data_IF_818944199727
#
_entry.id   IF_818944199727
#
_cell.length_a   1.000
_cell.length_b   1.000
_cell.length_c   1.000
_cell.angle_alpha   90.00
_cell.angle_beta   90.00
_cell.angle_gamma   90.00
#
_symmetry.space_group_name_H-M   'P 1'
#
loop_
_entity.id
_entity.type
_entity.pdbx_description
1 polymer ?
#
# COMPACT_ATOMS: atom_id res chain seq x y z
N UNK A 1 -2.21 -56.96 93.93
CA UNK A 1 -2.63 -57.80 92.51
C UNK A 1 -3.71 -57.71 91.86
N UNK A 2 -4.87 -56.83 91.94
CA UNK A 2 -5.95 -57.00 91.00
C UNK A 2 -5.88 -55.84 90.10
N UNK A 3 -4.77 -54.77 90.46
CA UNK A 3 -4.89 -53.10 89.68
C UNK A 3 -3.94 -53.74 88.21
N UNK A 4 -3.19 -54.85 88.34
CA UNK A 4 -2.07 -55.45 87.30
C UNK A 4 -2.47 -56.24 86.15
N UNK A 5 -4.23 -56.91 86.77
CA UNK A 5 -4.68 -57.56 85.48
C UNK A 5 -5.91 -56.80 84.55
N UNK A 6 -6.24 -55.63 85.28
CA UNK A 6 -7.01 -54.47 84.88
C UNK A 6 -6.21 -54.11 83.81
N UNK A 7 -5.10 -53.20 84.16
CA UNK A 7 -4.05 -52.36 83.23
C UNK A 7 -3.86 -53.76 81.76
N UNK A 8 -3.56 -55.08 82.67
CA UNK A 8 -2.80 -55.65 80.90
C UNK A 8 -3.77 -56.11 80.26
N UNK A 9 -5.30 -56.27 80.60
CA UNK A 9 -6.88 -56.10 79.65
C UNK A 9 -6.59 -54.91 79.66
N UNK A 10 -6.67 -53.67 79.83
CA UNK A 10 -6.70 -52.64 79.50
C UNK A 10 -5.79 -52.00 77.58
N UNK A 11 -4.95 -52.41 78.07
CA UNK A 11 -3.13 -52.42 77.10
C UNK A 11 -3.61 -53.48 76.06
N UNK A 12 -3.89 -54.48 76.32
CA UNK A 12 -4.33 -55.60 76.01
C UNK A 12 -5.52 -55.42 74.99
N UNK A 13 -6.23 -54.98 75.10
CA UNK A 13 -7.79 -54.30 74.81
C UNK A 13 -7.33 -53.12 73.27
N UNK A 14 -6.46 -52.55 74.33
CA UNK A 14 -5.91 -51.29 72.99
C UNK A 14 -5.49 -51.92 72.26
N UNK A 15 -4.67 -52.92 72.60
CA UNK A 15 -3.87 -53.35 71.20
C UNK A 15 -4.33 -53.92 70.24
N UNK A 16 -4.91 -55.21 70.70
CA UNK A 16 -6.23 -55.55 69.75
C UNK A 16 -7.07 -54.82 69.40
N UNK A 17 -7.84 -53.60 69.63
CA UNK A 17 -8.72 -53.13 69.20
C UNK A 17 -7.72 -51.77 67.99
N UNK A 18 -6.91 -51.88 67.87
CA UNK A 18 -5.61 -50.90 66.61
C UNK A 18 -5.04 -51.85 65.87
N UNK A 19 -5.31 -53.29 65.64
CA UNK A 19 -5.03 -53.98 64.80
C UNK A 19 -5.77 -53.74 63.16
N UNK A 20 -5.22 -52.52 62.76
CA UNK A 20 -5.53 -52.32 61.08
C UNK A 20 -5.65 -53.52 60.54
N UNK A 21 -6.89 -53.64 60.09
CA UNK A 21 -6.64 -54.95 59.20
C UNK A 21 -5.75 -54.38 57.71
N UNK A 22 -4.65 -55.04 57.21
CA UNK A 22 -3.75 -55.20 56.41
C UNK A 22 -4.73 -55.10 54.99
N UNK A 23 -6.09 -55.99 54.73
CA UNK A 23 -6.62 -55.79 54.22
C UNK A 23 -7.39 -54.12 53.47
N UNK A 24 -7.85 -53.75 54.85
CA UNK A 24 -8.23 -52.16 54.50
C UNK A 24 -7.65 -51.09 54.56
N UNK A 25 -6.24 -51.40 55.05
CA UNK A 25 -4.85 -50.59 54.35
C UNK A 25 -5.00 -50.42 53.02
N UNK A 26 -4.42 -51.35 52.64
CA UNK A 26 -4.42 -52.03 50.97
C UNK A 26 -5.33 -51.25 50.44
N UNK A 27 -6.84 -51.53 50.84
CA UNK A 27 -7.77 -50.63 50.06
C UNK A 27 -7.87 -48.97 50.49
N UNK A 28 -7.51 -48.77 51.48
CA UNK A 28 -7.29 -47.36 51.42
C UNK A 28 -6.44 -46.74 50.73
N UNK A 29 -5.40 -46.99 50.93
CA UNK A 29 -3.91 -46.78 50.29
C UNK A 29 -3.87 -46.68 49.01
N UNK A 30 -4.56 -47.77 48.38
CA UNK A 30 -5.10 -47.79 46.61
C UNK A 30 -6.32 -46.68 46.30
N UNK A 31 -7.30 -46.14 47.31
CA UNK A 31 -8.26 -46.17 46.95
C UNK A 31 -7.95 -44.26 46.79
N UNK A 32 -6.59 -43.95 47.99
CA UNK A 32 -6.37 -42.59 48.12
C UNK A 32 -4.83 -42.31 47.27
N UNK A 33 -4.27 -43.33 46.71
CA UNK A 33 -2.82 -43.12 46.17
C UNK A 33 -3.13 -41.96 45.09
N UNK A 34 -1.48 -41.36 44.66
CA UNK A 34 -2.31 -40.33 43.35
C UNK A 34 -1.71 -41.11 42.40
N UNK A 35 -2.37 -41.73 41.94
CA UNK A 35 -2.74 -43.12 40.79
C UNK A 35 -1.83 -42.31 39.20
N UNK A 36 -2.36 -41.47 39.27
CA UNK A 36 -1.24 -40.65 38.30
C UNK A 36 0.45 -40.75 38.25
N UNK A 37 0.58 -41.02 39.02
CA UNK A 37 2.05 -41.21 39.78
C UNK A 37 3.01 -42.41 39.57
N UNK A 38 1.77 -43.14 40.17
CA UNK A 38 2.46 -44.53 40.58
C UNK A 38 1.36 -45.87 40.63
N UNK A 39 1.09 -45.42 39.02
CA UNK A 39 0.19 -46.63 38.66
C UNK A 39 0.71 -47.82 38.71
N UNK A 40 0.12 -48.94 39.83
CA UNK A 40 0.72 -50.13 40.31
C UNK A 40 -1.18 -51.14 39.30
N UNK A 41 -0.72 -52.11 38.17
CA UNK A 41 -1.75 -52.82 38.02
C UNK A 41 -1.89 -54.11 38.79
N UNK A 42 -0.86 -54.78 39.43
CA UNK A 42 -1.45 -55.85 40.32
C UNK A 42 -1.52 -55.21 41.56
N UNK A 43 -1.33 -54.17 41.93
CA UNK A 43 -1.93 -53.52 42.95
C UNK A 43 -3.40 -53.16 43.49
N UNK A 44 -3.50 -53.14 42.11
CA UNK A 44 -5.05 -52.36 41.67
C UNK A 44 -5.87 -53.74 41.55
N UNK A 45 -5.46 -54.37 40.83
CA UNK A 45 -6.14 -56.19 40.96
C UNK A 45 -6.46 -56.71 41.78
N UNK A 46 -5.87 -56.63 43.02
CA UNK A 46 -5.29 -57.42 44.15
C UNK A 46 -6.56 -56.83 45.13
N UNK A 47 -6.19 -55.44 45.38
CA UNK A 47 -7.49 -54.26 45.94
C UNK A 47 -8.55 -54.85 45.76
N UNK A 48 -8.98 -54.72 44.07
CA UNK A 48 -10.09 -55.22 43.64
C UNK A 48 -11.07 -56.72 43.78
N UNK A 49 -9.84 -57.21 44.23
CA UNK A 49 -10.28 -58.47 44.58
C UNK A 49 -10.82 -58.67 46.00
N UNK A 50 -10.14 -57.60 47.10
CA UNK A 50 -10.04 -57.69 48.08
C UNK A 50 -11.65 -56.70 48.63
N UNK A 51 -12.16 -56.06 47.34
CA UNK A 51 -13.29 -55.12 47.56
C UNK A 51 -14.98 -55.85 47.49
N UNK A 52 -14.40 -57.24 46.74
CA UNK A 52 -15.71 -57.96 46.87
C UNK A 52 -16.99 -57.39 46.92
N UNK A 53 -17.62 -57.37 47.57
CA UNK A 53 -19.06 -56.71 47.10
C UNK A 53 -19.35 -55.65 48.42
N UNK A 54 -18.23 -55.92 49.07
CA UNK A 54 -18.23 -54.35 49.82
C UNK A 54 -18.47 -52.54 48.97
N UNK A 55 -19.55 -52.14 49.85
CA UNK A 55 -19.83 -51.42 49.53
C UNK A 55 -19.15 -49.88 49.90
N UNK A 56 -18.13 -50.24 50.80
CA UNK A 56 -17.57 -48.26 51.09
C UNK A 56 -17.04 -47.94 50.30
N UNK A 57 -16.85 -46.47 50.39
CA UNK A 57 -16.76 -45.40 49.19
C UNK A 57 -15.10 -46.26 48.29
N UNK A 58 -14.51 -46.47 49.66
CA UNK A 58 -12.72 -46.41 48.54
C UNK A 58 -12.92 -47.47 47.78
N UNK A 59 -13.99 -48.95 48.23
CA UNK A 59 -13.99 -49.61 47.15
C UNK A 59 -14.41 -49.22 46.00
N UNK A 60 -16.09 -48.56 46.02
CA UNK A 60 -15.94 -47.37 45.02
C UNK A 60 -14.98 -47.16 44.13
N UNK A 61 -14.41 -45.87 44.83
CA UNK A 61 -13.01 -45.75 43.86
C UNK A 61 -11.88 -46.80 43.55
N UNK A 62 -11.71 -47.42 43.91
CA UNK A 62 -11.17 -49.22 43.55
C UNK A 62 -11.53 -49.42 42.25
N UNK A 63 -13.61 -49.48 42.55
CA UNK A 63 -13.59 -49.97 40.97
C UNK A 63 -13.69 -49.27 39.81
N UNK A 64 -14.07 -47.70 40.32
CA UNK A 64 -14.16 -46.57 39.39
C UNK A 64 -12.84 -46.26 38.39
N UNK A 65 -11.35 -47.16 39.25
CA UNK A 65 -9.97 -46.67 38.71
C UNK A 65 -9.98 -48.31 37.69
N UNK A 66 -10.92 -49.57 38.76
CA UNK A 66 -10.36 -50.41 37.42
C UNK A 66 -11.12 -50.56 35.94
N UNK A 67 -12.88 -50.03 36.38
CA UNK A 67 -13.14 -49.79 35.13
C UNK A 67 -12.37 -48.76 34.02
N UNK A 68 -11.84 -47.38 34.63
CA UNK A 68 -11.09 -46.75 34.03
C UNK A 68 -9.65 -47.08 32.73
N UNK A 69 -9.09 -48.20 33.56
CA UNK A 69 -8.36 -49.62 33.22
C UNK A 69 -8.57 -50.29 32.08
N UNK A 70 -10.52 -51.09 32.06
CA UNK A 70 -10.66 -51.37 31.72
C UNK A 70 -11.00 -50.78 29.61
N UNK A 71 -11.66 -49.44 30.29
CA UNK A 71 -12.19 -48.63 29.49
C UNK A 71 -10.81 -48.30 28.67
N UNK A 72 -9.70 -48.11 29.05
CA UNK A 72 -8.40 -47.94 28.26
C UNK A 72 -7.69 -49.20 27.19
N UNK A 73 -7.99 -49.84 27.75
CA UNK A 73 -7.36 -51.43 27.07
C UNK A 73 -8.28 -51.51 26.28
N UNK A 74 -9.89 -51.26 26.29
CA UNK A 74 -10.92 -51.35 25.52
C UNK A 74 -10.81 -50.22 24.07
N UNK A 75 -10.28 -49.01 24.47
CA UNK A 75 -10.41 -48.00 23.64
C UNK A 75 -8.88 -48.42 22.59
N UNK A 76 -7.50 -48.92 22.77
CA UNK A 76 -6.14 -49.34 22.93
C UNK A 76 -6.85 -50.45 21.30
N UNK A 77 -7.83 -51.09 21.48
CA UNK A 77 -7.74 -52.61 20.64
C UNK A 77 -8.51 -52.25 18.97
N UNK A 78 -7.47 -52.72 18.23
CA UNK A 78 -6.90 -52.60 17.01
C UNK A 78 -6.47 -50.97 16.80
N UNK A 79 -6.06 -50.42 17.86
CA UNK A 79 -5.02 -49.42 17.43
C UNK A 79 -3.98 -49.21 17.39
N UNK A 80 -2.71 -49.24 16.49
CA UNK A 80 -1.45 -49.64 16.02
C UNK A 80 -0.89 -48.33 16.54
N UNK A 81 -1.43 -47.22 17.17
CA UNK A 81 -0.10 -46.21 17.82
C UNK A 81 0.29 -46.84 19.04
N UNK A 82 1.69 -46.12 19.10
CA UNK A 82 2.62 -46.56 20.62
C UNK A 82 2.08 -46.16 21.70
N UNK A 83 0.69 -45.60 21.93
CA UNK A 83 0.33 -45.65 23.10
C UNK A 83 -0.60 -47.10 23.34
N UNK A 84 -1.14 -46.86 22.30
CA UNK A 84 -1.89 -48.20 22.57
C UNK A 84 -1.36 -49.53 22.29
N UNK A 85 -0.39 -49.54 22.02
CA UNK A 85 0.72 -51.06 21.79
C UNK A 85 1.11 -51.38 23.47
N UNK A 86 1.38 -50.06 23.64
CA UNK A 86 2.43 -50.10 25.26
C UNK A 86 1.17 -50.55 25.91
N UNK A 87 -0.19 -50.09 26.14
CA UNK A 87 -1.15 -50.58 27.03
C UNK A 87 -1.90 -52.23 26.82
N UNK A 88 -2.00 -52.11 25.82
CA UNK A 88 -2.68 -53.67 24.84
C UNK A 88 -0.92 -54.68 25.03
N UNK A 89 -0.05 -54.14 24.85
CA UNK A 89 1.21 -55.67 25.36
C UNK A 89 1.47 -55.87 27.10
N UNK A 90 1.36 -54.42 27.55
CA UNK A 90 1.11 -55.12 29.20
C UNK A 90 0.23 -56.04 29.67
N UNK A 91 0.88 -57.16 30.16
CA UNK A 91 0.01 -58.40 30.76
C UNK A 91 -0.75 -58.11 31.75
N UNK A 92 -0.38 -56.97 32.64
CA UNK A 92 -1.18 -56.50 33.93
C UNK A 92 -2.23 -55.98 33.55
N UNK A 93 -2.50 -55.29 32.26
CA UNK A 93 -3.17 -54.68 31.75
C UNK A 93 -4.65 -55.16 31.29
N UNK A 94 -4.33 -56.38 30.43
CA UNK A 94 -5.10 -57.39 29.79
C UNK A 94 -6.31 -58.24 30.64
N UNK A 95 -5.92 -58.44 32.38
CA UNK A 95 -7.17 -58.61 33.21
C UNK A 95 -7.72 -57.42 33.27
N UNK A 96 -7.97 -56.43 33.20
CA UNK A 96 -9.01 -55.89 32.84
C UNK A 96 -10.14 -55.84 31.34
N UNK A 97 -10.88 -56.40 31.66
CA UNK A 97 -11.89 -56.38 30.59
C UNK A 97 -12.95 -56.30 30.83
N UNK A 98 -14.10 -55.67 29.70
CA UNK A 98 -15.66 -55.51 29.50
C UNK A 98 -15.47 -53.81 30.08
N UNK A 99 -14.47 -53.29 29.45
CA UNK A 99 -14.83 -51.36 29.28
C UNK A 99 -15.18 -51.28 28.14
N UNK A 100 -15.80 -49.95 27.88
CA UNK A 100 -16.06 -49.17 26.81
C UNK A 100 -15.07 -48.76 26.03
N UNK A 101 -15.11 -48.72 25.37
CA UNK A 101 -14.11 -48.20 24.08
C UNK A 101 -14.60 -47.10 24.16
N UNK A 102 -13.41 -46.00 24.19
CA UNK A 102 -13.57 -44.69 23.61
C UNK A 102 -12.89 -44.73 22.35
N UNK A 103 -13.11 -43.69 21.26
CA UNK A 103 -12.69 -42.90 20.28
C UNK A 103 -11.51 -41.83 20.67
N UNK A 104 -10.63 -42.57 20.38
CA UNK A 104 -9.21 -41.75 20.85
C UNK A 104 -8.64 -40.65 19.88
N UNK A 105 -8.16 -39.72 19.82
CA UNK A 105 -8.06 -38.04 19.15
C UNK A 105 -7.54 -38.94 18.52
N UNK A 106 -7.55 -38.50 16.94
CA UNK A 106 -6.97 -38.76 15.55
C UNK A 106 -6.60 -37.18 15.14
N UNK A 107 -6.10 -36.47 15.88
CA UNK A 107 -5.54 -35.08 15.29
C UNK A 107 -4.86 -34.29 16.59
N UNK A 108 -3.89 -33.47 16.04
CA UNK A 108 -3.22 -33.16 17.93
C UNK A 108 -3.72 -32.17 18.21
N UNK A 109 -4.63 -31.07 18.08
CA UNK A 109 -5.16 -30.58 18.48
C UNK A 109 -6.43 -30.77 19.86
N UNK A 110 -6.02 -31.86 20.88
CA UNK A 110 -6.79 -32.22 21.97
C UNK A 110 -6.76 -31.93 22.98
N UNK A 111 -7.32 -31.32 24.30
CA UNK A 111 -6.54 -31.09 25.49
C UNK A 111 -6.20 -32.45 26.18
N UNK A 112 -7.07 -33.04 26.44
CA UNK A 112 -7.11 -34.71 27.10
C UNK A 112 -7.67 -35.41 25.99
N UNK A 113 -7.28 -36.94 26.58
CA UNK A 113 -7.66 -37.93 25.63
C UNK A 113 -8.86 -38.18 26.06
N UNK A 114 -9.28 -38.04 27.25
CA UNK A 114 -10.50 -38.06 28.44
C UNK A 114 -10.55 -39.75 28.93
N UNK A 115 -9.78 -40.11 29.09
CA UNK A 115 -9.35 -41.15 30.12
C UNK A 115 -8.18 -40.94 30.85
N UNK A 116 -8.10 -41.13 32.60
CA UNK A 116 -7.16 -40.98 33.41
C UNK A 116 -5.94 -42.04 33.07
N UNK A 117 -5.45 -43.05 32.67
CA UNK A 117 -4.60 -43.81 32.57
C UNK A 117 -3.85 -43.55 30.83
N UNK A 118 -4.59 -42.87 30.32
CA UNK A 118 -4.31 -42.25 29.33
C UNK A 118 -4.03 -40.89 28.84
N UNK A 119 -4.46 -40.12 29.79
CA UNK A 119 -3.93 -38.58 29.98
C UNK A 119 -2.68 -39.08 30.45
N UNK A 120 -2.11 -39.68 31.12
CA UNK A 120 -0.93 -40.08 31.89
C UNK A 120 -0.04 -40.66 30.90
N UNK A 121 -0.27 -41.28 30.64
CA UNK A 121 0.28 -42.61 29.82
C UNK A 121 1.20 -41.48 28.75
N UNK A 122 0.14 -40.52 27.74
CA UNK A 122 0.13 -40.40 26.38
C UNK A 122 1.21 -39.43 26.52
N UNK A 123 1.51 -38.39 27.27
CA UNK A 123 2.30 -37.49 26.91
C UNK A 123 3.82 -38.60 27.13
N UNK A 124 4.00 -39.31 28.21
CA UNK A 124 5.13 -40.26 28.33
C UNK A 124 5.74 -40.70 27.08
N UNK A 125 4.46 -41.02 26.23
CA UNK A 125 4.84 -41.75 24.53
C UNK A 125 5.17 -40.89 23.68
N UNK A 126 4.90 -39.93 23.84
CA UNK A 126 4.70 -39.03 22.96
C UNK A 126 3.55 -38.66 21.86
N UNK A 127 2.24 -39.80 22.57
CA UNK A 127 0.81 -39.61 21.71
C UNK A 127 1.17 -38.41 20.36
N UNK A 128 1.08 -37.35 21.34
CA UNK A 128 0.52 -35.92 20.68
C UNK A 128 1.23 -35.79 19.53
N UNK A 129 2.89 -35.72 19.40
CA UNK A 129 3.42 -35.95 18.56
C UNK A 129 3.52 -36.64 17.22
N UNK A 130 2.94 -37.73 17.64
CA UNK A 130 2.76 -39.26 17.30
C UNK A 130 1.57 -38.80 15.74
N UNK A 131 0.44 -38.61 16.75
CA UNK A 131 -0.86 -37.61 15.99
C UNK A 131 -0.60 -36.44 15.11
N UNK A 132 0.01 -35.84 15.45
CA UNK A 132 1.05 -34.68 14.87
C UNK A 132 1.47 -34.88 13.59
N UNK A 133 2.46 -35.90 13.61
CA UNK A 133 2.96 -36.54 12.46
C UNK A 133 1.86 -36.77 11.18
N UNK A 134 0.86 -38.23 11.54
CA UNK A 134 -0.21 -38.23 11.35
C UNK A 134 -1.15 -37.17 10.36
N UNK A 135 -0.97 -36.55 11.30
CA UNK A 135 -2.27 -35.44 10.36
C UNK A 135 -1.31 -34.36 9.57
N UNK A 136 -0.44 -33.93 9.94
CA UNK A 136 0.58 -33.61 8.56
C UNK A 136 0.85 -33.93 7.31
N UNK A 137 0.76 -35.50 7.72
CA UNK A 137 1.01 -36.32 6.38
C UNK A 137 -0.47 -36.60 5.50
N UNK A 138 -1.73 -36.63 6.37
CA UNK A 138 -2.66 -36.89 6.02
C UNK A 138 -3.50 -35.18 5.07
N UNK A 139 -2.98 -34.44 6.11
CA UNK A 139 -2.95 -32.82 5.27
C UNK A 139 -2.00 -32.56 3.96
N UNK A 140 -0.75 -33.00 4.14
CA UNK A 140 0.21 -32.51 3.06
C UNK A 140 0.15 -32.15 1.83
N UNK A 141 -0.93 -32.78 1.10
CA UNK A 141 -1.00 -32.62 -0.40
C UNK A 141 -2.03 -31.27 -0.70
N UNK A 142 -3.12 -31.41 0.34
CA UNK A 142 -4.39 -29.91 0.49
C UNK A 142 -3.07 -29.16 0.88
N UNK A 143 -2.77 -29.02 1.85
CA UNK A 143 -1.54 -27.92 2.23
C UNK A 143 -0.58 -27.35 1.04
N UNK A 144 -0.01 -28.90 -0.12
CA UNK A 144 0.04 -28.02 -1.01
C UNK A 144 -0.50 -27.27 -2.00
N UNK A 145 -1.58 -27.87 -2.27
CA UNK A 145 -2.51 -26.98 -2.95
C UNK A 145 -3.13 -25.76 -2.82
N UNK A 146 -3.13 -25.39 -1.24
CA UNK A 146 -3.18 -24.33 -0.72
C UNK A 146 -1.97 -23.25 -0.99
N UNK A 147 -1.39 -23.74 -0.65
CA UNK A 147 0.22 -22.78 -0.86
C UNK A 147 0.46 -22.43 -2.43
N UNK A 148 0.36 -23.51 -3.39
CA UNK A 148 0.41 -23.22 -4.72
C UNK A 148 -0.82 -22.26 -5.04
N UNK A 149 -2.06 -22.39 -4.64
CA UNK A 149 -2.52 -21.62 -4.51
C UNK A 149 -2.70 -19.86 -4.37
N UNK A 150 -2.05 -20.09 -3.23
CA UNK A 150 -1.47 -18.66 -2.69
C UNK A 150 -0.70 -17.99 -3.39
N UNK A 151 0.53 -18.84 -3.63
CA UNK A 151 1.87 -18.37 -4.67
C UNK A 151 1.13 -18.16 -6.12
N UNK A 152 -0.03 -18.62 -6.57
CA UNK A 152 0.03 -18.11 -8.08
C UNK A 152 -1.36 -17.21 -7.65
N UNK A 153 -1.90 -16.65 -7.17
CA UNK A 153 -2.53 -15.94 -6.96
C UNK A 153 -1.86 -14.68 -6.19
N UNK A 154 -0.79 -14.31 -5.37
CA UNK A 154 0.38 -13.62 -5.36
C UNK A 154 1.07 -13.32 -6.95
N UNK A 155 1.65 -14.21 -7.27
CA UNK A 155 1.82 -13.91 -8.79
C UNK A 155 1.22 -12.87 -9.84
N UNK A 156 0.25 -13.17 -9.86
CA UNK A 156 -1.10 -12.29 -10.18
C UNK A 156 -1.12 -11.08 -9.72
N UNK A 157 -1.13 -10.97 -8.36
CA UNK A 157 -1.12 -9.14 -7.81
C UNK A 157 0.36 -8.78 -8.01
N UNK A 158 1.61 -9.05 -7.89
CA UNK A 158 2.66 -8.89 -8.44
C UNK A 158 2.69 -8.77 -9.45
N UNK A 159 2.32 -9.31 -10.72
CA UNK A 159 2.52 -8.57 -12.12
C UNK A 159 1.33 -7.75 -12.48
N UNK A 160 -0.01 -7.68 -12.00
CA UNK A 160 -1.18 -6.25 -11.99
C UNK A 160 -0.13 -5.16 -11.27
N UNK A 161 0.48 -5.06 -10.06
CA UNK A 161 1.30 -4.40 -9.61
C UNK A 161 2.21 -3.73 -10.27
N UNK A 162 3.25 -4.62 -10.87
CA UNK A 162 4.02 -4.12 -11.68
C UNK A 162 3.87 -3.48 -13.21
N UNK A 163 2.73 -4.10 -13.77
CA UNK A 163 1.97 -3.53 -14.82
C UNK A 163 1.71 -2.05 -15.01
N UNK A 164 0.75 -2.18 -13.80
CA UNK A 164 0.04 -1.08 -13.16
C UNK A 164 1.02 0.53 -12.81
N UNK A 165 2.45 0.30 -12.04
CA UNK A 165 3.24 1.02 -12.50
C UNK A 165 4.28 1.21 -13.49
N UNK A 166 4.67 0.19 -14.37
CA UNK A 166 5.13 0.52 -15.60
C UNK A 166 4.25 1.77 -16.18
N UNK A 167 2.79 1.32 -16.77
CA UNK A 167 1.84 1.74 -17.51
C UNK A 167 2.17 3.76 -16.66
N UNK A 168 2.30 4.09 -15.14
CA UNK A 168 1.85 4.78 -14.67
C UNK A 168 3.45 5.55 -15.07
N UNK A 169 4.62 5.30 -15.10
CA UNK A 169 5.69 5.69 -15.43
C UNK A 169 6.02 6.25 -17.29
N UNK A 170 5.20 5.60 -18.14
CA UNK A 170 4.83 5.83 -19.47
C UNK A 170 4.13 6.98 -19.47
N UNK A 171 2.75 6.82 -18.89
CA UNK A 171 2.06 8.46 -18.49
C UNK A 171 3.03 9.25 -18.59
N UNK A 172 3.60 9.59 -16.94
CA UNK A 172 4.26 10.21 -16.51
C UNK A 172 5.33 11.10 -17.52
N UNK A 173 6.11 10.10 -18.34
CA UNK A 173 7.08 10.47 -18.91
C UNK A 173 6.46 11.14 -20.93
N UNK A 174 5.55 10.95 -21.12
CA UNK A 174 4.77 10.94 -22.24
C UNK A 174 3.54 12.27 -21.42
N UNK A 175 3.22 12.27 -20.75
CA UNK A 175 2.73 14.15 -20.07
C UNK A 175 4.03 14.96 -19.76
N UNK A 176 4.85 14.63 -19.55
CA UNK A 176 6.50 15.64 -19.52
C UNK A 176 6.53 16.24 -20.86
N UNK A 177 6.66 15.16 -21.59
CA UNK A 177 7.28 15.56 -23.21
C UNK A 177 6.22 16.47 -23.78
N UNK A 178 4.42 15.82 -23.32
CA UNK A 178 3.50 16.74 -24.02
C UNK A 178 4.02 18.36 -23.88
N UNK A 179 4.24 18.55 -22.02
CA UNK A 179 4.27 19.82 -21.29
C UNK A 179 5.42 20.76 -22.21
N UNK A 180 7.29 20.10 -22.17
CA UNK A 180 7.94 20.20 -23.12
C UNK A 180 7.44 20.85 -24.61
N UNK A 181 6.65 20.14 -24.95
CA UNK A 181 6.38 20.26 -26.33
C UNK A 181 5.02 22.01 -26.91
N UNK A 182 4.59 21.91 -25.32
CA UNK A 182 4.03 22.67 -25.37
C UNK A 182 3.94 24.11 -24.85
N UNK A 183 5.52 24.00 -23.80
CA UNK A 183 6.20 25.22 -23.37
C UNK A 183 7.23 25.79 -24.50
N UNK A 184 7.46 25.10 -25.64
CA UNK A 184 8.29 25.55 -26.67
C UNK A 184 7.85 26.00 -27.80
N UNK A 185 6.41 25.39 -28.35
CA UNK A 185 5.23 26.19 -28.95
C UNK A 185 4.88 27.45 -28.42
N UNK A 186 4.67 27.39 -26.84
CA UNK A 186 4.06 28.60 -26.25
C UNK A 186 5.65 30.21 -26.89
N UNK A 187 6.83 29.43 -26.41
CA UNK A 187 8.12 30.34 -26.64
C UNK A 187 8.05 30.81 -27.81
N UNK A 188 7.74 29.78 -28.72
CA UNK A 188 7.61 30.24 -30.14
C UNK A 188 6.81 31.15 -30.44
N UNK A 189 5.29 31.28 -30.38
CA UNK A 189 4.26 31.75 -30.37
C UNK A 189 4.86 33.31 -29.91
N UNK A 190 5.02 33.82 -29.18
CA UNK A 190 5.88 34.61 -27.84
C UNK A 190 6.64 35.35 -29.23
N UNK A 191 7.18 34.44 -29.47
CA UNK A 191 8.72 35.30 -30.58
C UNK A 191 8.23 35.84 -31.49
N UNK A 192 7.41 34.81 -32.19
CA UNK A 192 6.47 35.26 -33.24
C UNK A 192 5.45 36.61 -33.23
N UNK A 193 5.11 36.74 -32.04
CA UNK A 193 4.05 37.79 -31.80
C UNK A 193 5.12 39.13 -31.37
N UNK A 194 6.56 38.98 -30.66
CA UNK A 194 7.62 40.02 -30.51
C UNK A 194 7.99 40.41 -32.01
N UNK A 195 7.87 39.68 -32.94
CA UNK A 195 8.48 39.93 -34.51
C UNK A 195 7.52 40.83 -35.11
N UNK A 196 6.45 40.31 -34.86
CA UNK A 196 5.19 41.49 -36.03
C UNK A 196 5.27 42.69 -35.08
N UNK A 197 5.20 42.72 -33.53
CA UNK A 197 4.98 44.58 -33.01
C UNK A 197 6.12 45.13 -33.37
N UNK A 198 7.85 44.55 -33.34
CA UNK A 198 8.69 44.91 -34.02
C UNK A 198 8.54 45.51 -35.54
N UNK A 199 7.93 44.70 -36.56
CA UNK A 199 8.13 44.68 -37.75
C UNK A 199 6.72 45.72 -38.28
N UNK A 200 5.46 45.73 -37.48
CA UNK A 200 4.52 46.52 -37.09
C UNK A 200 5.26 48.15 -36.39
N UNK A 201 6.03 48.28 -35.52
CA UNK A 201 6.92 50.00 -34.83
C UNK A 201 7.65 50.11 -36.58
N UNK A 202 8.44 49.25 -37.18
CA UNK A 202 9.47 49.43 -38.41
C UNK A 202 8.39 49.91 -39.24
N UNK A 203 7.60 49.26 -39.75
CA UNK A 203 6.57 49.89 -40.93
C UNK A 203 5.80 51.62 -40.75
N UNK A 204 5.71 51.58 -39.11
CA UNK A 204 5.04 52.58 -38.75
C UNK A 204 6.31 53.97 -38.80
N UNK A 205 7.31 53.77 -38.29
CA UNK A 205 8.31 54.54 -38.25
C UNK A 205 9.04 55.06 -40.24
N UNK A 206 8.87 53.69 -40.30
CA UNK A 206 9.39 53.93 -42.51
C UNK A 206 7.91 55.25 -42.71
N UNK A 207 6.72 54.86 -42.63
CA UNK A 207 5.12 55.92 -42.69
C UNK A 207 5.58 57.40 -42.62
N UNK A 208 6.18 57.43 -40.93
CA UNK A 208 6.09 58.72 -40.12
C UNK A 208 7.11 59.57 -40.87
N UNK A 209 8.54 58.52 -40.91
CA UNK A 209 9.98 59.56 -42.00
C UNK A 209 9.04 59.68 -43.79
N UNK A 210 8.01 58.62 -44.13
CA UNK A 210 8.06 59.06 -45.49
C UNK A 210 7.31 60.03 -45.50
N UNK A 211 6.34 60.54 -44.63
CA UNK A 211 5.90 61.44 -44.21
C UNK A 211 6.30 62.81 -43.96
N UNK A 212 6.99 62.96 -43.24
CA UNK A 212 8.13 64.04 -43.20
C UNK A 212 8.61 64.33 -44.32
N UNK A 213 9.56 63.33 -44.91
CA UNK A 213 10.13 63.76 -46.29
C UNK A 213 9.02 64.42 -47.43
N UNK A 214 7.88 63.60 -47.29
CA UNK A 214 6.94 64.44 -48.24
C UNK A 214 6.45 65.76 -47.98
N UNK A 215 6.19 66.30 -46.76
CA UNK A 215 6.24 67.37 -46.27
C UNK A 215 7.55 68.57 -46.46
N UNK A 216 8.50 67.83 -46.33
CA UNK A 216 9.82 68.81 -46.71
C UNK A 216 9.93 69.04 -47.95
N UNK A 217 9.72 68.07 -49.14
CA UNK A 217 9.58 68.45 -50.66
C UNK A 217 8.36 69.21 -50.81
N UNK A 218 7.12 69.05 -50.55
CA UNK A 218 6.16 70.06 -50.42
C UNK A 218 6.30 71.84 -49.87
N UNK A 219 6.94 71.59 -48.73
CA UNK A 219 8.04 72.92 -48.49
C UNK A 219 9.32 73.73 -49.74
N UNK A 220 9.99 72.91 -50.11
CA UNK A 220 10.84 72.93 -51.07
C UNK A 220 10.25 73.86 -52.38
N UNK A 221 8.87 73.11 -52.82
CA UNK A 221 7.75 73.23 -53.94
C UNK A 221 7.57 74.48 -53.23
N UNK A 222 6.86 74.87 -52.42
CA UNK A 222 6.18 76.33 -52.32
C UNK A 222 7.02 76.91 -52.28
N UNK A 223 8.66 77.07 -51.59
CA UNK A 223 9.29 78.02 -51.59
C UNK A 223 9.97 78.17 -52.93
N UNK A 224 10.16 77.36 -53.97
CA UNK A 224 10.30 77.38 -55.51
C UNK A 224 9.32 78.13 -56.04
N UNK A 225 7.94 78.15 -56.08
CA UNK A 225 6.84 78.91 -56.36
C UNK A 225 6.56 80.39 -56.15
N UNK A 226 6.97 80.15 -55.03
CA UNK A 226 7.53 81.90 -54.17
C UNK A 226 8.32 82.69 -55.02
N UNK A 227 9.36 81.77 -55.60
CA UNK A 227 10.82 82.45 -55.75
C UNK A 227 10.02 82.46 -56.99
N UNK A 228 9.64 81.87 -58.14
CA UNK A 228 9.75 82.29 -59.36
C UNK A 228 7.92 83.17 -59.64
N UNK A 229 7.20 83.49 -58.75
CA UNK A 229 6.23 84.37 -58.90
C UNK A 229 7.02 86.05 -58.51
N UNK A 230 8.33 85.59 -57.74
CA UNK A 230 8.74 86.97 -57.65
C UNK A 230 10.09 87.88 -58.42
N UNK A 231 10.08 86.04 -59.12
CA UNK A 231 10.90 87.03 -60.61
C UNK A 231 10.13 87.07 -61.46
N UNK A 232 8.56 86.97 -61.83
CA UNK A 232 7.86 86.87 -62.70
C UNK A 232 7.29 88.57 -62.19
N UNK A 233 7.13 88.72 -60.86
CA UNK A 233 7.19 90.02 -60.25
C UNK A 233 7.97 91.53 -61.18
N UNK A 234 9.04 90.65 -60.48
CA UNK A 234 10.50 91.93 -60.90
C UNK A 234 10.39 92.04 -62.37
N UNK A 235 9.84 91.20 -63.37
CA UNK A 235 10.33 90.89 -64.85
C UNK A 235 8.94 92.04 -65.43
N UNK A 236 7.76 91.88 -64.20
CA UNK A 236 6.47 92.55 -64.73
C UNK A 236 6.85 94.11 -64.76
N UNK A 237 7.77 94.34 -63.35
CA UNK A 237 8.23 95.67 -62.82
C UNK A 237 9.38 96.32 -63.85
N UNK A 238 10.07 95.41 -64.58
CA UNK A 238 11.29 95.61 -65.42
C UNK A 238 10.49 96.56 -66.74
N UNK A 239 9.25 95.42 -66.99
CA UNK A 239 8.59 95.74 -68.31
C UNK A 239 7.91 97.36 -68.43
N UNK A 240 7.08 97.33 -67.31
CA UNK A 240 6.74 98.81 -67.02
C UNK A 240 7.59 99.50 -66.85
N UNK A 241 8.58 99.75 -66.38
CA UNK A 241 10.42 100.55 -66.18
C UNK A 241 10.29 101.04 -68.00
N UNK A 242 10.52 99.65 -68.94
CA UNK A 242 10.73 99.92 -69.91
C UNK A 242 9.85 100.52 -70.72
N UNK A 243 8.73 100.71 -70.95
CA UNK A 243 7.27 101.10 -71.25
C UNK A 243 7.41 102.91 -70.91
N UNK A 244 7.65 103.20 -69.65
CA UNK A 244 7.75 104.15 -69.23
C UNK A 244 8.97 104.68 -69.95
N UNK A 245 10.28 104.44 -69.85
CA UNK A 245 11.32 105.03 -70.81
C UNK A 245 11.10 105.08 -72.36
N UNK A 246 10.26 104.53 -73.15
CA UNK A 246 9.86 104.09 -74.40
C UNK A 246 8.96 105.26 -74.93
N UNK A 247 7.86 105.38 -73.65
CA UNK A 247 7.21 106.88 -73.82
C UNK A 247 8.07 107.85 -73.29
N UNK A 248 8.55 108.01 -72.53
CA UNK A 248 9.64 109.36 -72.22
C UNK A 248 10.64 109.45 -73.58
N UNK A 249 11.26 108.50 -74.33
CA UNK A 249 11.41 108.62 -75.77
C UNK A 249 10.75 109.57 -77.04
N UNK A 250 9.54 108.73 -76.97
CA UNK A 250 8.77 109.25 -77.95
C UNK A 250 8.18 111.19 -77.83
N UNK A 251 8.45 111.07 -76.13
CA UNK A 251 8.14 112.78 -75.93
C UNK A 251 9.21 113.35 -76.48
N UNK A 252 10.33 113.04 -76.17
CA UNK A 252 11.56 113.60 -76.37
C UNK A 252 11.45 113.99 -78.12
N UNK A 253 11.41 112.87 -79.03
CA UNK A 253 10.98 112.94 -79.94
C UNK A 253 10.10 114.04 -80.78
N UNK A 254 8.68 114.01 -80.60
CA UNK A 254 7.97 114.49 -80.16
C UNK A 254 8.34 116.26 -80.27
N UNK A 255 8.94 116.41 -79.37
CA UNK A 255 9.33 117.49 -78.92
C UNK A 255 10.53 118.13 -79.61
N UNK A 256 11.34 116.99 -80.05
CA UNK A 256 12.57 117.74 -80.84
C UNK A 256 11.93 118.46 -82.51
N UNK A 257 10.66 117.38 -83.09
CA UNK A 257 10.15 117.43 -84.03
C UNK A 257 9.38 118.87 -84.30
N UNK A 258 8.69 119.29 -82.92
CA UNK A 258 8.39 120.52 -82.59
C UNK A 258 9.11 121.95 -82.48
N UNK A 259 10.08 121.68 -82.02
CA UNK A 259 11.49 122.50 -82.69
C UNK A 259 11.95 122.78 -83.49
N UNK A 260 11.62 121.50 -84.42
CA UNK A 260 12.65 121.66 -86.07
C UNK A 260 11.18 122.51 -86.59
N UNK A 261 10.02 122.23 -86.39
CA UNK A 261 8.47 122.82 -87.12
C UNK A 261 9.14 124.52 -86.78
N UNK A 262 9.55 125.01 -85.59
CA UNK A 262 9.34 126.29 -85.39
C UNK A 262 10.48 127.48 -86.20
N UNK A 263 11.82 126.65 -86.57
CA UNK A 263 12.47 126.99 -87.12
C UNK A 263 12.76 127.24 -88.63
N UNK A 264 11.35 127.37 -89.36
CA UNK A 264 11.11 128.31 -91.06
C UNK A 264 11.00 129.04 -91.04
N UNK A 265 12.16 129.81 -90.98
CA UNK A 265 12.16 131.03 -91.46
C UNK A 265 11.36 131.14 -92.84
N UNK A 266 10.21 132.02 -93.89
CA UNK A 266 10.59 132.38 -94.65
C UNK A 266 10.99 133.72 -94.96
N UNK A 267 11.55 134.55 -96.03
CA UNK A 267 12.30 135.32 -96.77
C UNK A 267 10.63 136.31 -96.74
N UNK A 268 11.10 137.76 -96.54
CA UNK A 268 10.94 138.95 -97.22
C UNK A 268 10.85 140.15 -96.12
#
# INVERSE_FOLDING_TARGET
>A
MQVIIIVALIVCGLTYCNRKDPAQELIHVTAHSDWEKSFNAEDLAQTLKLCGSSQSSDCTKVKDRAQAVADAVASCVGNDSTLCQTVTNTEQLRQFKGGRAMPLPNHPFYWRIGNELLDTVGPLLNYRDEMWSEWCYRWRDTWRFLATAVLAVSSVLIIVVVRRRWQLQRQDTADKRALEEAERQAKAVRKRAEQERAKAEATRREQEAASEAAEAAARVEATRKAQDAARAATEAAARIEAEARAEAQQVKEATAAALAAAFKIPKR
#
